data_IF_552292622314
#
_entry.id   IF_552292622314
#
_cell.length_a   1.000
_cell.length_b   1.000
_cell.length_c   1.000
_cell.angle_alpha   90.00
_cell.angle_beta   90.00
_cell.angle_gamma   90.00
#
_symmetry.space_group_name_H-M   'P 1'
#
loop_
_entity.id
_entity.type
_entity.pdbx_description
1 polymer ?
#
# COMPACT_ATOMS: atom_id res chain seq x y z
N UNK A 1 -24.83 -23.99 13.11
CA UNK A 1 -22.65 -23.13 12.94
C UNK A 1 -23.55 -21.78 13.63
N UNK A 2 -22.17 -21.46 13.99
CA UNK A 2 -21.85 -19.83 14.94
C UNK A 2 -22.27 -18.78 13.66
N UNK A 3 -23.37 -17.83 14.68
CA UNK A 3 -23.27 -16.53 14.08
C UNK A 3 -23.40 -15.35 14.94
N UNK A 4 -23.22 -14.02 14.49
CA UNK A 4 -22.66 -13.00 15.06
C UNK A 4 -23.17 -12.16 14.42
N UNK A 5 -24.39 -11.61 15.25
CA UNK A 5 -24.36 -9.57 14.25
C UNK A 5 -23.39 -8.93 14.52
N UNK A 6 -23.19 -7.98 14.10
CA UNK A 6 -22.37 -6.87 13.21
C UNK A 6 -22.77 -5.65 13.86
N UNK A 7 -23.97 -5.83 14.02
CA UNK A 7 -24.39 -4.23 14.52
C UNK A 7 -24.87 -4.58 16.65
N UNK A 8 -25.19 -5.71 17.23
CA UNK A 8 -25.75 -5.43 18.27
C UNK A 8 -24.52 -6.32 18.82
N UNK A 9 -23.78 -6.95 18.04
CA UNK A 9 -22.75 -7.92 18.67
C UNK A 9 -23.31 -8.92 18.98
N UNK A 10 -24.43 -9.27 19.26
CA UNK A 10 -25.36 -10.49 19.81
C UNK A 10 -24.77 -11.79 19.10
N UNK A 11 -24.59 -12.90 19.69
CA UNK A 11 -24.01 -14.39 18.91
C UNK A 11 -25.24 -15.03 19.21
N UNK A 12 -25.41 -15.89 18.86
CA UNK A 12 -26.60 -16.65 17.92
C UNK A 12 -26.32 -17.83 17.36
N UNK A 13 -26.87 -19.06 17.34
CA UNK A 13 -27.47 -20.56 16.51
C UNK A 13 -27.69 -19.95 15.75
N UNK A 14 -27.00 -20.28 14.20
CA UNK A 14 -28.12 -20.06 13.22
C UNK A 14 -27.50 -21.44 11.75
N UNK A 15 -28.65 -21.35 11.05
CA UNK A 15 -28.91 -22.40 10.00
C UNK A 15 -28.35 -22.14 9.14
N UNK A 16 -27.83 -22.81 7.82
CA UNK A 16 -27.08 -22.41 7.19
C UNK A 16 -27.94 -22.02 5.90
N UNK A 17 -28.58 -21.14 5.81
CA UNK A 17 -29.29 -20.31 4.84
C UNK A 17 -28.99 -19.11 4.39
N UNK A 18 -29.46 -18.16 3.46
CA UNK A 18 -29.02 -17.26 2.75
C UNK A 18 -30.41 -15.96 3.60
N UNK A 19 -29.92 -15.20 3.73
CA UNK A 19 -31.01 -13.55 4.34
C UNK A 19 -31.36 -13.70 6.12
N UNK A 20 -29.53 -14.22 6.33
CA UNK A 20 -29.94 -14.45 7.85
C UNK A 20 -30.37 -13.05 8.64
N UNK A 21 -31.28 -12.77 9.23
CA UNK A 21 -30.97 -11.69 10.70
C UNK A 21 -31.02 -12.05 11.93
N UNK A 22 -30.76 -11.43 12.25
CA UNK A 22 -30.13 -11.35 13.90
C UNK A 22 -31.47 -11.35 14.92
N UNK A 23 -31.48 -12.32 15.74
CA UNK A 23 -32.74 -12.49 16.70
C UNK A 23 -33.17 -11.09 17.63
N UNK A 24 -31.86 -10.42 17.86
CA UNK A 24 -31.95 -9.16 19.21
C UNK A 24 -32.46 -7.87 18.07
N UNK A 25 -32.02 -7.83 17.38
CA UNK A 25 -31.89 -6.31 16.93
C UNK A 25 -32.69 -6.40 15.48
N UNK A 26 -32.72 -7.47 14.55
CA UNK A 26 -33.27 -7.99 13.24
C UNK A 26 -32.41 -7.55 12.34
N UNK A 27 -31.21 -6.45 12.42
CA UNK A 27 -30.06 -6.56 11.37
C UNK A 27 -30.09 -7.64 10.46
N UNK A 28 -29.79 -7.68 9.73
CA UNK A 28 -29.36 -8.12 7.81
C UNK A 28 -27.91 -8.17 8.16
N UNK A 29 -26.88 -7.86 8.70
CA UNK A 29 -25.50 -8.09 8.72
C UNK A 29 -24.99 -8.65 9.69
N UNK A 30 -25.16 -10.28 9.87
CA UNK A 30 -24.97 -11.30 10.32
C UNK A 30 -23.83 -11.61 9.26
N UNK A 31 -22.95 -12.39 9.90
CA UNK A 31 -21.76 -13.47 9.61
C UNK A 31 -22.33 -14.91 10.27
N UNK A 32 -21.72 -15.88 9.57
CA UNK A 32 -22.21 -17.06 10.20
C UNK A 32 -21.27 -18.23 9.76
N UNK A 33 -20.74 -19.12 10.12
CA UNK A 33 -19.81 -20.07 9.49
C UNK A 33 -19.58 -21.15 10.79
N UNK A 34 -19.63 -22.25 10.19
CA UNK A 34 -18.72 -23.05 11.11
C UNK A 34 -17.32 -23.39 11.87
N UNK A 35 -16.52 -22.38 11.35
CA UNK A 35 -15.13 -22.13 11.99
C UNK A 35 -15.29 -20.80 12.77
N UNK A 36 -16.55 -19.96 12.39
CA UNK A 36 -16.41 -18.60 12.85
C UNK A 36 -15.60 -18.24 14.31
N UNK A 37 -15.59 -19.16 14.86
CA UNK A 37 -14.86 -18.42 16.40
C UNK A 37 -13.58 -19.20 17.03
N UNK A 38 -12.97 -20.04 15.71
CA UNK A 38 -12.25 -20.83 15.87
C UNK A 38 -10.73 -20.37 14.97
N UNK A 39 -11.24 -19.94 13.87
CA UNK A 39 -10.08 -18.82 13.12
C UNK A 39 -9.93 -17.58 13.97
N UNK A 40 -8.23 -17.25 13.51
CA UNK A 40 -8.00 -16.16 13.86
C UNK A 40 -7.22 -15.54 13.43
N UNK A 41 -7.19 -15.37 11.96
CA UNK A 41 -6.02 -14.44 11.37
C UNK A 41 -6.90 -13.75 10.18
N UNK A 42 -6.85 -12.05 10.42
CA UNK A 42 -7.95 -11.41 9.40
C UNK A 42 -6.86 -10.71 8.62
N UNK A 43 -7.38 -10.19 7.98
CA UNK A 43 -7.75 -8.78 6.96
C UNK A 43 -8.89 -7.71 6.77
N UNK A 44 -8.28 -6.52 7.12
CA UNK A 44 -8.91 -5.26 7.30
C UNK A 44 -8.46 -4.44 6.17
N UNK A 45 -9.32 -3.66 5.90
CA UNK A 45 -9.57 -2.88 4.47
C UNK A 45 -10.33 -2.15 4.95
N UNK A 46 -10.42 -0.73 4.75
CA UNK A 46 -11.12 0.33 4.52
C UNK A 46 -11.78 0.65 3.73
N UNK A 47 -13.01 0.74 3.21
CA UNK A 47 -13.91 0.96 2.46
C UNK A 47 -13.62 2.71 1.83
N UNK A 48 -13.13 2.29 0.58
CA UNK A 48 -12.52 3.24 0.06
C UNK A 48 -11.90 4.81 0.28
N UNK A 49 -11.47 4.49 1.17
CA UNK A 49 -10.31 5.17 2.69
C UNK A 49 -10.64 6.57 2.25
N UNK A 50 -9.51 7.19 1.21
CA UNK A 50 -9.18 8.48 1.18
C UNK A 50 -10.74 9.34 0.64
N UNK A 51 -11.36 8.55 0.07
CA UNK A 51 -12.99 9.45 -0.64
C UNK A 51 -13.93 9.49 0.76
N UNK A 52 -13.89 8.20 1.80
CA UNK A 52 -14.97 8.23 3.25
C UNK A 52 -14.12 9.21 3.87
N UNK A 53 -12.94 9.75 4.06
CA UNK A 53 -12.51 10.62 4.86
C UNK A 53 -12.72 12.01 4.18
N UNK A 54 -12.92 11.96 2.90
CA UNK A 54 -13.06 13.46 2.80
C UNK A 54 -15.01 13.25 2.65
N UNK A 55 -15.66 12.50 2.81
CA UNK A 55 -17.16 12.38 2.57
C UNK A 55 -17.85 12.42 4.31
N UNK A 56 -16.59 11.99 5.67
CA UNK A 56 -16.84 12.53 6.77
C UNK A 56 -16.23 14.05 6.86
N UNK A 57 -15.83 14.25 7.15
CA UNK A 57 -15.11 15.86 7.18
C UNK A 57 -16.12 16.84 6.36
N UNK A 58 -16.58 16.31 5.24
CA UNK A 58 -18.03 17.23 4.37
C UNK A 58 -19.04 16.42 3.88
N UNK A 59 -19.40 16.48 4.74
CA UNK A 59 -21.48 16.22 4.52
C UNK A 59 -22.30 15.72 3.12
N UNK A 60 -21.78 17.50 2.52
CA UNK A 60 -22.10 17.72 1.42
C UNK A 60 -21.62 16.88 0.59
N UNK A 61 -21.05 15.82 0.48
CA UNK A 61 -20.04 14.81 -0.46
C UNK A 61 -20.81 13.57 -0.40
N UNK A 62 -21.83 13.43 0.86
CA UNK A 62 -22.44 11.71 1.35
C UNK A 62 -22.85 11.10 0.04
N UNK A 63 -24.36 11.98 -0.65
CA UNK A 63 -24.76 11.34 -2.27
C UNK A 63 -23.76 11.24 -3.38
N UNK A 64 -22.78 12.06 -3.59
CA UNK A 64 -22.36 12.59 -4.49
C UNK A 64 -20.72 11.14 -4.87
N UNK A 65 -21.19 11.35 -6.36
CA UNK A 65 -19.33 10.39 -6.59
C UNK A 65 -18.36 11.43 -6.32
N UNK A 66 -17.49 10.83 -5.89
CA UNK A 66 -16.06 11.92 -5.34
C UNK A 66 -14.88 10.46 -5.63
N UNK A 67 -13.88 11.90 -6.24
CA UNK A 67 -12.85 11.04 -6.71
C UNK A 67 -11.90 11.77 -6.38
N UNK A 68 -10.85 11.36 -5.57
CA UNK A 68 -9.30 11.71 -5.08
C UNK A 68 -8.41 11.31 -6.15
N UNK A 69 -7.98 12.83 -6.47
CA UNK A 69 -7.06 12.51 -7.51
C UNK A 69 -6.74 14.10 -8.28
N UNK A 70 -5.95 13.48 -9.17
CA UNK A 70 -6.34 15.24 -9.88
C UNK A 70 -4.93 15.47 -10.90
N UNK A 71 -4.76 16.88 -11.47
CA UNK A 71 -3.75 17.29 -11.89
C UNK A 71 -4.32 16.44 -14.16
N UNK A 72 -3.63 17.16 -15.08
CA UNK A 72 -3.81 16.72 -16.03
C UNK A 72 -3.39 15.33 -16.53
N UNK A 73 -1.57 14.60 -15.78
CA UNK A 73 -1.56 13.40 -15.92
C UNK A 73 -1.42 12.85 -15.03
N UNK A 74 -2.94 13.18 -13.90
CA UNK A 74 -2.81 12.27 -12.76
C UNK A 74 -3.94 11.04 -12.96
N UNK A 75 -3.51 9.94 -11.84
CA UNK A 75 -4.44 8.82 -11.91
C UNK A 75 -5.41 8.95 -10.35
N UNK A 76 -6.50 8.10 -10.41
CA UNK A 76 -7.10 8.31 -9.19
C UNK A 76 -6.96 7.27 -8.27
N UNK A 77 -6.52 7.94 -6.96
CA UNK A 77 -6.00 7.63 -6.47
C UNK A 77 -7.34 6.38 -5.55
N UNK A 78 -8.15 7.15 -5.51
CA UNK A 78 -9.38 6.33 -5.01
C UNK A 78 -11.02 6.85 -5.33
N UNK A 79 -11.73 6.37 -5.93
CA UNK A 79 -13.38 6.51 -5.88
C UNK A 79 -13.93 5.99 -4.85
N UNK A 80 -14.73 6.88 -4.25
CA UNK A 80 -16.03 6.32 -3.55
C UNK A 80 -17.02 4.61 -4.49
N UNK A 81 -17.63 4.49 -3.80
CA UNK A 81 -18.80 3.46 -4.33
C UNK A 81 -19.65 3.84 -5.07
N UNK A 82 -19.95 4.99 -5.18
CA UNK A 82 -20.91 5.75 -6.26
C UNK A 82 -20.24 5.93 -7.57
N UNK A 83 -19.04 6.53 -7.59
CA UNK A 83 -18.36 6.43 -8.65
C UNK A 83 -17.94 5.58 -9.23
N UNK A 84 -17.49 4.50 -8.39
CA UNK A 84 -16.98 2.97 -8.59
C UNK A 84 -18.23 2.14 -9.90
N UNK A 85 -19.74 2.24 -9.40
CA UNK A 85 -20.68 1.90 -9.92
C UNK A 85 -20.63 2.68 -11.03
N UNK A 86 -19.91 3.05 -11.50
CA UNK A 86 -20.32 4.38 -13.09
C UNK A 86 -18.52 3.97 -13.51
N UNK A 87 -17.96 2.90 -13.07
CA UNK A 87 -16.80 1.87 -13.76
C UNK A 87 -15.17 2.60 -12.86
N UNK A 88 -15.72 3.64 -12.33
CA UNK A 88 -14.28 4.33 -12.00
C UNK A 88 -13.38 3.37 -11.03
N UNK A 89 -12.58 3.45 -11.23
CA UNK A 89 -11.18 2.46 -11.10
C UNK A 89 -10.10 3.41 -10.00
N UNK A 90 -9.82 2.67 -8.89
CA UNK A 90 -8.18 3.34 -8.85
C UNK A 90 -7.15 2.92 -9.74
N UNK A 91 -5.82 3.78 -9.83
CA UNK A 91 -4.91 3.60 -11.21
C UNK A 91 -5.34 4.34 -12.56
N UNK A 92 -6.99 4.24 -12.92
CA UNK A 92 -7.50 4.70 -14.09
C UNK A 92 -6.92 6.17 -14.28
N UNK A 93 -6.61 6.66 -15.46
CA UNK A 93 -6.36 8.19 -15.47
C UNK A 93 -7.54 8.79 -15.49
N UNK A 94 -7.16 9.97 -14.38
CA UNK A 94 -8.30 10.69 -14.47
C UNK A 94 -9.32 11.17 -15.54
N UNK A 95 -8.41 11.94 -17.00
CA UNK A 95 -9.51 11.84 -18.03
C UNK A 95 -10.03 10.67 -18.67
N UNK A 96 -9.91 9.69 -18.33
CA UNK A 96 -10.81 8.47 -18.53
C UNK A 96 -11.94 8.58 -17.34
N UNK A 97 -11.82 8.19 -16.35
CA UNK A 97 -12.25 8.29 -14.72
C UNK A 97 -13.35 9.61 -15.46
N UNK A 98 -13.44 11.04 -15.78
CA UNK A 98 -14.35 11.88 -15.62
C UNK A 98 -14.60 11.68 -17.13
N UNK A 99 -15.06 10.75 -17.83
CA UNK A 99 -15.61 10.46 -19.32
C UNK A 99 -16.61 9.48 -18.54
N UNK A 100 -16.12 8.85 -17.88
CA UNK A 100 -17.17 7.52 -17.22
C UNK A 100 -18.32 8.21 -16.39
N UNK A 101 -17.32 9.56 -15.28
CA UNK A 101 -18.36 9.90 -14.15
C UNK A 101 -17.80 11.79 -14.24
N UNK A 102 -18.84 12.22 -15.11
CA UNK A 102 -18.32 13.66 -15.54
C UNK A 102 -18.79 14.41 -14.28
N UNK A 103 -19.97 14.03 -13.65
CA UNK A 103 -20.35 14.68 -12.54
C UNK A 103 -19.58 14.44 -11.21
N UNK A 104 -18.42 13.66 -11.47
CA UNK A 104 -17.55 13.40 -10.01
C UNK A 104 -16.97 14.77 -8.98
N UNK A 105 -17.51 14.94 -8.51
CA UNK A 105 -16.45 15.78 -7.77
C UNK A 105 -14.65 15.44 -7.11
N UNK A 106 -14.07 16.02 -7.98
CA UNK A 106 -12.94 15.34 -8.09
C UNK A 106 -11.99 16.25 -7.17
N UNK A 107 -10.92 15.55 -6.00
CA UNK A 107 -10.95 16.13 -4.33
C UNK A 107 -9.17 15.97 -4.78
N UNK A 108 -8.01 16.86 -4.57
CA UNK A 108 -6.67 16.80 -4.21
C UNK A 108 -6.70 15.86 -3.31
N UNK A 109 -5.51 15.23 -2.87
CA UNK A 109 -5.16 14.46 -1.49
C UNK A 109 -5.18 15.04 -0.68
N UNK A 110 -5.56 14.39 0.69
CA UNK A 110 -5.39 14.86 1.45
C UNK A 110 -4.23 14.18 2.75
N UNK A 111 -3.28 14.57 2.14
CA UNK A 111 -2.15 13.26 2.97
C UNK A 111 -2.33 13.16 4.48
N UNK A 112 -2.25 14.34 5.24
CA UNK A 112 -2.30 14.76 6.31
C UNK A 112 -3.71 14.11 7.21
N UNK A 113 -4.79 14.43 6.76
CA UNK A 113 -6.01 13.64 6.99
C UNK A 113 -5.97 12.31 7.09
N UNK A 114 -5.35 11.36 6.13
CA UNK A 114 -5.46 10.13 5.89
C UNK A 114 -4.36 9.39 7.03
N UNK A 115 -3.55 10.35 7.00
CA UNK A 115 -2.61 9.51 7.85
C UNK A 115 -2.97 9.60 9.52
N UNK A 116 -3.30 11.02 9.61
CA UNK A 116 -4.31 11.01 10.93
C UNK A 116 -4.88 9.97 11.49
N UNK A 117 -6.85 9.86 9.89
CA UNK A 117 -7.65 8.57 10.55
C UNK A 117 -6.64 7.39 10.46
N UNK A 118 -5.43 7.11 9.58
CA UNK A 118 -5.12 5.73 9.53
C UNK A 118 -4.41 5.27 10.98
N UNK A 119 -3.84 6.34 11.53
CA UNK A 119 -3.46 6.16 13.26
C UNK A 119 -4.59 6.28 14.40
N UNK A 120 -5.57 6.69 14.05
CA UNK A 120 -6.46 6.58 15.06
C UNK A 120 -7.24 4.95 15.16
N UNK A 121 -7.32 4.37 13.38
CA UNK A 121 -7.49 2.95 13.52
C UNK A 121 -6.66 1.99 13.90
N UNK A 122 -5.37 2.68 13.63
CA UNK A 122 -4.13 1.35 13.77
C UNK A 122 -4.48 1.47 15.45
N UNK A 123 -4.26 2.28 16.34
CA UNK A 123 -4.48 1.83 17.67
C UNK A 123 -5.92 1.26 18.02
N UNK A 124 -6.95 1.70 17.12
CA UNK A 124 -7.87 0.62 17.70
C UNK A 124 -8.02 -0.81 17.22
N UNK A 125 -6.77 -1.20 16.07
CA UNK A 125 -6.57 -2.22 15.68
C UNK A 125 -5.02 -2.78 16.93
N UNK A 126 -4.22 -2.22 17.46
CA UNK A 126 -3.65 -2.23 18.47
C UNK A 126 -3.66 -2.21 19.86
N UNK A 127 -5.09 -2.25 20.49
CA UNK A 127 -5.94 -2.55 21.45
C UNK A 127 -5.99 -4.16 21.54
N UNK A 128 -6.63 -4.88 20.38
CA UNK A 128 -6.83 -5.99 20.05
C UNK A 128 -5.94 -6.91 19.98
N UNK A 129 -4.63 -6.76 19.85
CA UNK A 129 -3.08 -7.63 19.18
C UNK A 129 -2.03 -6.54 18.96
N UNK A 130 -1.19 -6.99 19.80
CA UNK A 130 0.04 -5.83 19.24
C UNK A 130 0.49 -6.90 18.07
N UNK A 131 0.35 -7.93 17.43
CA UNK A 131 0.39 -8.30 16.50
C UNK A 131 -0.25 -8.03 14.55
N UNK A 132 0.21 -7.15 14.62
CA UNK A 132 -0.40 -6.71 13.37
C UNK A 132 0.43 -5.84 12.26
N UNK A 133 0.35 -6.47 10.78
CA UNK A 133 1.19 -6.31 9.69
C UNK A 133 0.43 -4.88 8.61
N UNK A 134 0.56 -3.77 8.81
CA UNK A 134 0.01 -2.62 7.91
C UNK A 134 0.63 -2.88 6.74
N UNK A 135 -0.16 -3.07 5.39
CA UNK A 135 0.39 -2.90 4.26
C UNK A 135 0.57 -1.57 3.53
N UNK A 136 -0.63 -0.94 3.85
CA UNK A 136 -0.72 0.40 3.51
C UNK A 136 -1.57 1.53 5.17
N UNK A 137 -2.47 2.58 4.22
CA UNK A 137 -2.54 3.54 4.87
C UNK A 137 -4.17 2.64 5.73
N UNK A 138 -4.72 1.97 5.19
CA UNK A 138 -6.13 1.30 4.93
C UNK A 138 -6.53 0.14 5.02
N UNK A 139 -4.91 -1.01 5.18
CA UNK A 139 -5.12 -2.23 5.41
C UNK A 139 -4.04 -2.75 6.08
N UNK A 140 -4.66 -3.88 6.65
CA UNK A 140 -3.62 -4.41 7.37
C UNK A 140 -3.91 -5.72 7.92
N UNK A 141 -3.49 -6.59 7.96
CA UNK A 141 -3.46 -8.20 8.53
C UNK A 141 -3.56 -8.33 10.20
N UNK A 142 -4.24 -8.68 10.82
CA UNK A 142 -3.83 -8.99 11.84
C UNK A 142 -4.40 -10.40 12.44
N UNK A 143 -3.51 -10.77 13.66
CA UNK A 143 -3.26 -11.78 14.10
C UNK A 143 -3.36 -12.35 15.77
N UNK A 144 -5.23 -12.26 15.92
CA UNK A 144 -5.79 -12.73 16.86
C UNK A 144 -5.46 -14.32 17.57
N UNK A 145 -4.43 -14.83 17.50
CA UNK A 145 -4.45 -16.48 17.59
C UNK A 145 -4.20 -15.99 19.30
N UNK A 146 -4.77 -16.76 20.24
CA UNK A 146 -4.60 -17.05 21.80
C UNK A 146 -4.98 -15.86 22.24
N UNK A 147 -5.86 -14.58 21.73
CA UNK A 147 -5.91 -13.48 22.38
C UNK A 147 -8.14 -13.83 23.18
N UNK A 148 -8.15 -14.72 22.63
CA UNK A 148 -9.79 -14.91 23.16
C UNK A 148 -9.15 -14.67 24.96
N UNK A 149 -8.47 -15.62 25.53
CA UNK A 149 -8.94 -15.53 26.63
C UNK A 149 -8.97 -14.32 27.70
N UNK A 150 -7.80 -13.31 26.60
CA UNK A 150 -7.29 -12.25 27.47
C UNK A 150 -8.47 -10.60 27.33
N UNK A 151 -9.15 -11.27 25.85
CA UNK A 151 -10.80 -10.19 25.52
C UNK A 151 -12.28 -10.95 25.96
N UNK A 152 -11.91 -11.95 26.29
CA UNK A 152 -13.19 -12.86 26.89
C UNK A 152 -14.52 -13.31 25.77
N UNK A 153 -13.86 -12.90 24.57
CA UNK A 153 -14.63 -12.98 23.40
C UNK A 153 -13.41 -13.52 22.01
N UNK A 154 -14.55 -14.58 21.08
CA UNK A 154 -13.66 -14.89 19.87
C UNK A 154 -13.36 -14.01 19.12
N UNK A 155 -12.05 -14.15 18.40
CA UNK A 155 -11.26 -13.34 17.28
C UNK A 155 -12.69 -12.74 16.43
N UNK A 156 -13.39 -13.20 16.10
CA UNK A 156 -14.69 -12.74 15.23
C UNK A 156 -15.48 -11.73 16.34
N UNK A 157 -15.97 -12.00 16.85
CA UNK A 157 -16.30 -10.98 17.61
C UNK A 157 -15.88 -9.82 17.88
N UNK A 158 -14.33 -9.82 17.82
CA UNK A 158 -13.53 -8.98 18.71
C UNK A 158 -13.33 -7.55 17.66
N UNK A 159 -13.16 -8.74 15.86
CA UNK A 159 -13.36 -7.86 14.81
C UNK A 159 -14.70 -7.00 14.66
N UNK A 160 -15.78 -8.16 14.53
CA UNK A 160 -17.17 -7.19 14.07
C UNK A 160 -17.14 -6.08 15.50
N UNK A 161 -16.76 -5.69 16.74
CA UNK A 161 -16.27 -4.65 17.60
C UNK A 161 -15.95 -3.77 17.19
N UNK A 162 -14.22 -4.19 16.69
CA UNK A 162 -13.47 -3.34 15.94
C UNK A 162 -14.11 -2.22 14.37
N UNK A 163 -15.09 -2.90 14.10
CA UNK A 163 -15.71 -1.98 12.97
C UNK A 163 -16.67 -1.49 13.23
N UNK A 164 -17.60 -1.74 13.96
CA UNK A 164 -18.56 -0.86 14.35
C UNK A 164 -18.10 0.07 15.27
N UNK A 165 -16.88 0.14 16.33
CA UNK A 165 -15.85 1.66 16.54
C UNK A 165 -15.84 2.33 15.95
N UNK A 166 -15.37 1.38 14.38
CA UNK A 166 -14.81 2.70 13.44
C UNK A 166 -15.88 3.64 12.98
N UNK A 167 -17.11 3.25 12.72
CA UNK A 167 -18.06 3.22 12.15
C UNK A 167 -18.78 4.77 13.11
N UNK A 168 -19.14 4.12 14.20
CA UNK A 168 -19.92 5.05 15.29
C UNK A 168 -18.52 6.09 16.20
N UNK A 169 -17.21 5.95 16.35
CA UNK A 169 -16.36 6.75 16.68
C UNK A 169 -15.76 7.67 15.33
N UNK A 170 -15.25 7.12 14.61
CA UNK A 170 -14.13 7.38 13.59
C UNK A 170 -15.28 7.69 12.06
N UNK A 171 -16.52 7.48 11.97
CA UNK A 171 -17.57 7.46 10.87
C UNK A 171 -17.07 7.05 9.72
N UNK A 172 -16.35 6.18 9.94
CA UNK A 172 -15.58 5.56 8.44
C UNK A 172 -16.22 3.82 8.74
N UNK A 173 -15.55 3.49 7.68
CA UNK A 173 -15.72 2.09 7.39
C UNK A 173 -14.98 0.97 6.64
N UNK A 174 -14.68 -0.76 7.23
CA UNK A 174 -14.03 -1.03 6.87
C UNK A 174 -14.68 -2.98 6.39
N UNK A 175 -14.17 -3.31 5.69
CA UNK A 175 -14.61 -4.71 5.52
C UNK A 175 -13.41 -5.51 5.81
N UNK A 176 -13.76 -7.17 6.25
CA UNK A 176 -13.15 -7.88 7.32
C UNK A 176 -12.78 -9.37 6.52
N UNK A 177 -12.00 -9.73 6.04
CA UNK A 177 -11.86 -11.10 5.69
C UNK A 177 -10.60 -12.37 7.27
N UNK A 178 -11.99 -13.14 7.41
CA UNK A 178 -11.22 -14.06 8.57
C UNK A 178 -10.88 -15.57 7.53
N UNK A 179 -9.96 -15.82 8.36
CA UNK A 179 -9.62 -17.36 8.00
C UNK A 179 -8.08 -17.72 9.05
N UNK A 180 -7.95 -18.48 8.23
CA UNK A 180 -6.72 -19.31 9.12
C UNK A 180 -5.16 -18.79 8.37
N UNK A 181 -5.27 -18.53 7.64
CA UNK A 181 -4.07 -17.24 6.93
C UNK A 181 -4.12 -16.09 6.16
N UNK A 182 -3.34 -15.73 5.55
CA UNK A 182 -3.15 -14.40 5.33
C UNK A 182 -3.73 -14.40 4.24
N UNK A 183 -3.23 -15.17 2.99
CA UNK A 183 -3.99 -15.29 1.67
C UNK A 183 -5.16 -15.39 1.77
N UNK A 184 -5.85 -16.29 2.70
CA UNK A 184 -7.23 -16.10 2.40
C UNK A 184 -8.01 -15.09 3.09
N UNK A 185 -7.82 -14.60 4.14
CA UNK A 185 -7.95 -13.54 4.73
C UNK A 185 -8.39 -12.42 4.01
N UNK A 186 -7.20 -12.30 3.58
CA UNK A 186 -7.02 -11.35 2.08
C UNK A 186 -8.00 -11.38 1.09
N UNK A 187 -8.50 -12.31 0.30
CA UNK A 187 -9.38 -12.69 -0.25
C UNK A 187 -11.06 -12.55 0.27
N UNK A 188 -10.87 -13.28 1.46
CA UNK A 188 -12.13 -13.13 1.88
C UNK A 188 -12.50 -11.44 2.15
N UNK A 189 -11.84 -10.52 2.99
CA UNK A 189 -12.20 -9.21 3.14
C UNK A 189 -12.21 -8.39 1.59
N UNK A 190 -12.52 -9.38 0.46
CA UNK A 190 -13.12 -8.10 -0.50
C UNK A 190 -13.99 -9.37 -0.95
N UNK A 191 -14.64 -10.22 -0.58
CA UNK A 191 -16.03 -10.91 -1.13
C UNK A 191 -17.08 -9.83 -0.89
N UNK A 192 -17.44 -9.21 0.00
CA UNK A 192 -18.38 -8.58 0.34
C UNK A 192 -18.22 -7.23 0.43
N UNK A 193 -17.54 -6.76 -0.05
CA UNK A 193 -17.17 -4.89 -0.14
C UNK A 193 -18.54 -4.16 -0.65
N UNK A 194 -18.96 -2.98 0.10
CA UNK A 194 -18.31 -2.20 0.93
C UNK A 194 -19.24 -3.08 2.81
N UNK A 195 -18.70 -2.43 3.38
CA UNK A 195 -18.78 -2.89 5.15
C UNK A 195 -18.81 -4.89 4.86
N UNK A 196 -18.34 -5.34 3.95
CA UNK A 196 -18.15 -6.84 4.55
C UNK A 196 -17.29 -7.04 5.56
N UNK A 197 -17.93 -8.86 6.29
CA UNK A 197 -17.43 -9.30 6.66
C UNK A 197 -17.43 -11.23 6.65
N UNK A 198 -16.43 -11.62 5.76
CA UNK A 198 -16.69 -12.68 5.44
C UNK A 198 -15.56 -13.63 5.57
N UNK A 199 -15.84 -14.98 5.63
CA UNK A 199 -14.93 -16.21 6.43
C UNK A 199 -14.81 -16.71 5.52
N UNK A 200 -13.63 -17.88 5.45
CA UNK A 200 -13.12 -18.58 4.55
C UNK A 200 -12.03 -19.40 5.70
N UNK A 201 -13.20 -21.18 5.69
CA UNK A 201 -12.68 -21.63 6.39
C UNK A 201 -11.67 -22.91 5.98
N UNK A 202 -11.04 -23.50 7.00
CA UNK A 202 -9.83 -24.15 6.62
C UNK A 202 -10.56 -25.04 5.75
N UNK A 203 -11.49 -26.09 6.31
CA UNK A 203 -12.60 -27.41 5.59
C UNK A 203 -12.74 -27.07 3.96
N UNK A 204 -13.09 -25.71 4.08
CA UNK A 204 -13.48 -25.36 2.70
C UNK A 204 -12.81 -24.64 1.50
N UNK A 205 -11.09 -24.67 2.03
CA UNK A 205 -10.36 -23.82 1.19
C UNK A 205 -10.36 -24.50 -0.06
N UNK A 206 -9.95 -25.77 -0.26
CA UNK A 206 -10.00 -26.54 -1.48
C UNK A 206 -11.49 -26.51 -2.11
N UNK A 207 -12.49 -26.37 -1.72
CA UNK A 207 -14.07 -25.96 -2.46
C UNK A 207 -13.95 -24.18 -2.96
N UNK A 208 -13.63 -24.23 -1.98
CA UNK A 208 -13.68 -22.48 -2.08
C UNK A 208 -12.99 -21.80 -3.25
N UNK A 209 -11.38 -22.57 -3.10
CA UNK A 209 -10.52 -22.07 -4.49
C UNK A 209 -10.73 -22.69 -5.83
N UNK A 210 -11.26 -23.80 -5.82
CA UNK A 210 -11.63 -24.19 -7.32
C UNK A 210 -12.59 -23.63 -7.82
N UNK A 211 -11.77 -23.83 -9.83
CA UNK A 211 -12.30 -22.61 -10.77
C UNK A 211 -12.13 -21.24 -10.36
N UNK A 212 -11.87 -20.75 -9.16
CA UNK A 212 -11.38 -19.35 -8.75
C UNK A 212 -10.08 -18.70 -10.02
N UNK A 213 -10.49 -17.50 -10.30
CA UNK A 213 -8.98 -17.36 -11.45
C UNK A 213 -7.84 -16.77 -10.57
N UNK A 214 -6.64 -16.98 -10.85
CA UNK A 214 -5.75 -16.89 -10.24
C UNK A 214 -4.68 -15.71 -10.23
N UNK A 215 -5.79 -14.63 -10.70
CA UNK A 215 -5.74 -13.16 -10.20
C UNK A 215 -6.07 -13.25 -8.91
N UNK A 216 -6.81 -13.48 -7.95
CA UNK A 216 -6.79 -13.78 -7.26
C UNK A 216 -5.59 -13.77 -5.70
N UNK A 217 -4.79 -14.36 -6.29
CA UNK A 217 -3.57 -14.17 -5.96
C UNK A 217 -2.79 -12.82 -5.40
N UNK A 218 -2.89 -12.00 -4.43
CA UNK A 218 -2.15 -10.88 -4.18
C UNK A 218 -0.73 -11.03 -4.91
N UNK A 219 -0.33 -10.15 -5.95
CA UNK A 219 1.22 -10.06 -6.75
C UNK A 219 1.01 -10.90 -7.41
N UNK A 220 -0.50 -11.18 -8.34
CA UNK A 220 -0.60 -11.84 -9.50
C UNK A 220 -1.21 -10.51 -10.16
N UNK A 221 -0.51 -9.54 -10.87
CA UNK A 221 -0.91 -8.26 -11.75
C UNK A 221 -1.30 -8.84 -13.16
N UNK A 222 -1.25 -7.86 -13.94
CA UNK A 222 -1.81 -8.14 -15.32
C UNK A 222 -0.44 -9.12 -16.02
N UNK A 223 0.79 -8.45 -15.95
CA UNK A 223 2.02 -8.85 -16.42
C UNK A 223 2.40 -10.29 -16.06
N UNK A 224 1.84 -10.69 -14.66
CA UNK A 224 2.23 -11.86 -14.51
C UNK A 224 1.02 -12.94 -14.76
N UNK A 225 -0.36 -12.24 -14.80
CA UNK A 225 -1.32 -13.11 -15.39
C UNK A 225 -0.90 -13.56 -16.67
N UNK A 226 -0.70 -12.51 -17.92
CA UNK A 226 -0.54 -12.83 -19.22
C UNK A 226 0.58 -13.42 -18.98
N UNK A 227 1.64 -14.23 -18.37
CA UNK A 227 2.64 -14.87 -18.25
C UNK A 227 1.68 -16.23 -17.93
N UNK A 228 0.61 -16.36 -17.05
CA UNK A 228 0.43 -17.58 -16.76
C UNK A 228 -0.29 -18.41 -17.44
N UNK A 229 -1.49 -17.61 -18.64
CA UNK A 229 -2.26 -17.37 -19.47
C UNK A 229 -1.27 -17.92 -20.22
N UNK A 230 -0.19 -17.11 -20.99
CA UNK A 230 0.48 -18.44 -21.99
C UNK A 230 1.00 -19.57 -21.66
N UNK A 231 1.26 -20.26 -20.35
CA UNK A 231 1.12 -21.32 -19.81
C UNK A 231 0.39 -22.20 -19.52
N UNK A 232 -1.10 -21.76 -19.90
CA UNK A 232 -2.40 -22.00 -19.88
C UNK A 232 -3.19 -22.48 -18.69
N UNK A 233 -2.40 -21.79 -17.74
CA UNK A 233 -2.74 -21.52 -16.01
C UNK A 233 -3.75 -19.99 -16.15
N UNK A 234 -5.02 -20.67 -15.90
CA UNK A 234 -6.00 -19.01 -16.30
C UNK A 234 -6.61 -19.74 -14.25
N UNK A 235 -6.90 -20.83 -14.11
CA UNK A 235 -7.31 -20.90 -12.86
C UNK A 235 -6.80 -21.54 -11.65
N UNK A 236 -7.10 -21.70 -10.35
CA UNK A 236 -6.47 -22.34 -9.66
C UNK A 236 -6.83 -24.43 -9.73
N UNK A 237 -7.65 -24.73 -10.63
CA UNK A 237 -7.43 -25.73 -11.09
C UNK A 237 -6.32 -26.55 -12.17
N UNK A 238 -6.08 -25.16 -12.94
CA UNK A 238 -5.04 -25.33 -13.76
C UNK A 238 -3.78 -25.11 -12.89
N UNK A 239 -3.61 -24.58 -11.58
CA UNK A 239 -2.34 -24.47 -11.18
C UNK A 239 -1.82 -25.93 -10.36
N UNK A 240 -2.91 -26.31 -9.84
CA UNK A 240 -3.43 -27.71 -9.12
C UNK A 240 -2.49 -29.16 -9.72
N UNK A 241 -2.85 -28.78 -11.73
CA UNK A 241 -2.27 -29.63 -12.70
C UNK A 241 -0.68 -29.75 -12.61
N UNK A 242 0.14 -28.86 -12.49
CA UNK A 242 1.14 -28.38 -12.04
C UNK A 242 2.36 -28.97 -11.19
N UNK A 243 3.46 -29.46 -11.18
CA UNK A 243 4.30 -29.70 -10.61
C UNK A 243 4.98 -28.08 -9.62
N UNK A 244 5.38 -28.85 -8.47
CA UNK A 244 6.14 -27.77 -7.90
C UNK A 244 7.65 -27.20 -8.62
N UNK A 245 8.13 -28.35 -9.05
CA UNK A 245 9.42 -28.22 -9.96
C UNK A 245 9.32 -27.18 -10.89
N UNK A 246 8.25 -28.02 -11.45
CA UNK A 246 8.28 -26.97 -13.02
C UNK A 246 7.62 -25.75 -13.04
N UNK A 247 6.95 -25.73 -11.83
CA UNK A 247 6.33 -24.06 -11.31
C UNK A 247 7.37 -23.13 -10.99
N UNK A 248 8.77 -23.99 -10.74
CA UNK A 248 9.53 -22.74 -9.78
C UNK A 248 10.76 -22.91 -11.02
N UNK A 249 10.91 -23.53 -11.70
CA UNK A 249 12.11 -23.67 -12.89
C UNK A 249 11.36 -22.84 -14.25
N UNK A 250 9.94 -22.39 -14.30
CA UNK A 250 8.97 -21.11 -15.16
C UNK A 250 9.08 -19.91 -14.52
N UNK A 251 8.90 -20.00 -13.55
CA UNK A 251 8.32 -18.45 -12.48
C UNK A 251 9.09 -18.35 -11.52
N UNK A 252 9.88 -18.95 -11.14
CA UNK A 252 11.09 -18.55 -10.35
C UNK A 252 9.98 -18.32 -8.56
N UNK A 253 10.59 -17.88 -7.91
CA UNK A 253 10.33 -18.06 -6.39
C UNK A 253 8.58 -17.80 -6.70
N UNK A 254 8.36 -16.85 -7.61
CA UNK A 254 6.50 -16.65 -8.26
C UNK A 254 6.09 -18.31 -8.00
N UNK A 255 7.10 -19.07 -8.88
CA UNK A 255 6.49 -20.76 -9.67
C UNK A 255 5.86 -21.30 -8.11
N UNK A 256 7.29 -21.43 -7.26
CA UNK A 256 7.25 -21.85 -5.63
C UNK A 256 5.92 -21.67 -4.84
N UNK A 257 5.75 -20.30 -4.69
CA UNK A 257 4.62 -19.58 -4.52
C UNK A 257 3.22 -19.71 -4.64
N UNK A 258 3.31 -19.76 -5.77
CA UNK A 258 2.11 -20.20 -6.47
C UNK A 258 1.40 -21.69 -6.43
N UNK A 259 2.06 -22.20 -6.41
CA UNK A 259 2.33 -24.31 -5.88
C UNK A 259 1.35 -24.07 -4.60
N UNK A 260 2.08 -23.52 -3.35
CA UNK A 260 1.69 -23.58 -1.95
C UNK A 260 0.27 -22.85 -2.25
N UNK A 261 0.04 -21.34 -2.89
CA UNK A 261 -1.15 -21.29 -2.57
C UNK A 261 -2.44 -21.43 -3.23
N UNK A 262 -2.08 -22.26 -4.61
CA UNK A 262 -2.73 -23.39 -5.18
C UNK A 262 -3.54 -24.39 -4.37
N UNK A 263 -3.02 -24.44 -3.37
CA UNK A 263 -3.48 -25.72 -2.02
C UNK A 263 -3.94 -25.19 -0.71
N UNK A 264 -4.34 -23.78 -0.86
CA UNK A 264 -4.73 -22.83 0.38
C UNK A 264 -3.46 -22.62 1.66
N UNK A 265 -2.47 -22.88 0.98
CA UNK A 265 -1.28 -23.06 2.05
C UNK A 265 -0.41 -21.93 1.81
N UNK A 266 -0.84 -21.08 2.87
CA UNK A 266 0.08 -20.15 3.49
C UNK A 266 1.16 -19.76 5.07
N UNK A 267 2.45 -20.01 4.62
CA UNK A 267 2.98 -20.37 5.84
C UNK A 267 3.79 -19.02 6.35
N UNK A 268 3.45 -17.70 5.51
CA UNK A 268 3.80 -16.10 5.95
C UNK A 268 3.42 -15.95 7.12
N UNK A 269 3.61 -15.43 8.26
CA UNK A 269 3.51 -15.37 9.77
C UNK A 269 3.54 -13.58 9.38
N UNK A 270 2.48 -13.61 10.42
CA UNK A 270 2.45 -11.55 10.50
C UNK A 270 3.41 -10.97 10.85
N UNK A 271 4.16 -9.84 10.40
CA UNK A 271 5.27 -9.24 10.95
C UNK A 271 5.36 -7.65 11.21
N UNK A 272 5.18 -7.57 12.34
CA UNK A 272 4.61 -6.18 12.91
C UNK A 272 5.50 -5.23 12.22
N UNK A 273 7.02 -5.37 11.97
CA UNK A 273 7.72 -4.37 11.97
C UNK A 273 8.99 -4.96 10.80
N UNK A 274 8.61 -4.87 9.83
CA UNK A 274 9.75 -5.47 8.11
C UNK A 274 10.35 -3.90 8.15
N UNK A 275 11.47 -4.10 7.70
CA UNK A 275 12.26 -3.36 7.42
C UNK A 275 12.01 -2.53 6.22
N UNK A 276 12.24 -1.22 6.49
CA UNK A 276 12.65 -0.50 5.04
C UNK A 276 13.17 -0.63 4.59
N UNK A 277 13.07 -0.55 3.20
CA UNK A 277 13.57 -1.42 2.44
C UNK A 277 14.17 -0.31 1.04
N UNK A 278 14.19 0.85 0.92
CA UNK A 278 14.29 1.62 -0.14
C UNK A 278 13.43 3.03 0.71
N UNK A 279 14.10 4.22 0.18
CA UNK A 279 13.20 5.58 0.43
C UNK A 279 13.67 6.34 -1.19
N UNK A 280 12.21 6.73 -1.69
CA UNK A 280 12.59 7.45 -2.93
C UNK A 280 11.44 8.20 -3.12
N UNK A 281 11.34 9.43 -4.16
CA UNK A 281 10.27 10.24 -4.70
C UNK A 281 10.77 10.61 -5.78
N UNK A 282 9.48 10.42 -6.57
CA UNK A 282 9.06 10.73 -8.05
C UNK A 282 8.65 11.59 -8.66
N UNK A 283 8.46 12.26 -9.84
CA UNK A 283 7.34 13.24 -10.27
C UNK A 283 7.38 12.82 -11.92
N UNK A 284 6.15 13.37 -12.39
CA UNK A 284 5.97 13.17 -13.50
C UNK A 284 5.83 14.83 -14.25
N UNK A 285 6.19 14.68 -15.65
CA UNK A 285 6.21 16.46 -15.63
C UNK A 285 4.60 16.63 -16.07
N UNK A 286 4.61 17.73 -16.59
CA UNK A 286 2.84 18.56 -17.30
C UNK A 286 3.59 18.23 -18.51
N UNK A 287 4.46 18.04 -19.01
CA UNK A 287 4.94 17.99 -20.25
C UNK A 287 6.51 17.25 -20.59
N UNK A 288 6.46 16.33 -21.53
CA UNK A 288 7.82 15.53 -21.66
C UNK A 288 8.90 16.42 -21.87
N UNK A 289 9.79 16.34 -21.28
CA UNK A 289 10.76 17.08 -21.42
C UNK A 289 12.48 16.54 -22.12
N UNK A 290 13.28 17.50 -22.31
CA UNK A 290 14.73 17.20 -22.54
C UNK A 290 15.88 18.16 -21.93
N UNK A 291 14.95 19.08 -21.96
CA UNK A 291 15.46 20.38 -20.93
C UNK A 291 16.35 20.36 -19.59
N UNK A 292 17.80 20.05 -19.81
CA UNK A 292 18.65 19.53 -18.75
C UNK A 292 19.04 20.39 -17.56
N UNK A 293 18.37 21.44 -17.66
CA UNK A 293 18.44 22.37 -16.37
C UNK A 293 17.17 22.16 -15.48
N UNK A 294 15.89 21.69 -16.25
CA UNK A 294 15.00 21.67 -15.53
C UNK A 294 14.75 20.00 -14.74
N UNK A 295 15.60 19.36 -15.92
CA UNK A 295 15.55 17.85 -15.09
C UNK A 295 16.94 17.98 -13.53
N UNK A 296 18.11 18.55 -14.07
CA UNK A 296 18.92 18.85 -13.17
C UNK A 296 18.31 19.43 -12.12
N UNK A 297 17.00 20.76 -12.37
CA UNK A 297 16.23 20.89 -10.75
C UNK A 297 15.90 19.97 -10.22
N UNK A 298 15.15 19.36 -10.90
CA UNK A 298 13.79 18.15 -10.16
C UNK A 298 15.25 16.84 -9.87
N UNK A 299 15.60 16.38 -9.74
CA UNK A 299 16.93 15.60 -9.86
C UNK A 299 17.20 16.36 -8.32
N UNK A 300 17.81 17.60 -7.87
CA UNK A 300 18.06 18.55 -6.78
C UNK A 300 17.22 18.21 -5.57
N UNK A 301 15.82 18.51 -6.25
CA UNK A 301 14.89 18.69 -5.57
C UNK A 301 14.27 17.09 -4.90
N UNK A 302 14.61 16.20 -5.69
CA UNK A 302 13.59 14.79 -5.15
C UNK A 302 14.93 14.60 -4.56
N UNK A 303 15.90 14.55 -4.81
CA UNK A 303 17.26 14.13 -3.82
C UNK A 303 17.52 14.66 -2.03
N UNK A 304 16.35 16.30 -1.92
CA UNK A 304 16.29 16.72 -1.01
C UNK A 304 15.16 16.11 -0.27
N UNK A 305 14.63 15.77 -1.00
CA UNK A 305 12.83 15.11 -0.42
C UNK A 305 13.38 13.49 0.03
N UNK A 306 14.50 13.02 -0.35
CA UNK A 306 14.38 11.71 -0.35
C UNK A 306 15.51 11.94 1.32
N UNK A 307 16.72 12.52 1.04
CA UNK A 307 17.23 13.53 1.95
C UNK A 307 16.48 12.98 3.55
N UNK A 308 15.77 14.07 3.70
CA UNK A 308 14.66 14.82 4.57
C UNK A 308 14.09 13.57 5.11
N UNK A 309 13.47 12.60 4.62
CA UNK A 309 13.15 11.32 4.59
C UNK A 309 13.78 10.64 5.00
N UNK A 310 14.97 10.33 4.82
CA UNK A 310 15.77 9.65 5.21
C UNK A 310 16.23 9.87 6.51
N UNK A 311 16.70 11.37 7.02
CA UNK A 311 17.22 11.89 8.22
C UNK A 311 15.97 11.56 9.66
N UNK A 312 14.68 12.16 8.83
CA UNK A 312 13.36 11.59 9.76
C UNK A 312 13.56 10.46 10.29
N UNK A 313 13.94 9.50 9.46
CA UNK A 313 13.82 8.28 10.21
C UNK A 313 15.54 7.46 10.24
N UNK A 314 16.64 8.45 10.50
CA UNK A 314 17.57 8.11 11.07
C UNK A 314 18.58 7.23 10.27
N UNK A 315 17.98 6.81 8.83
CA UNK A 315 18.50 5.90 8.05
C UNK A 315 19.22 6.28 7.10
N UNK A 316 20.33 5.76 6.74
CA UNK A 316 21.25 5.89 5.38
C UNK A 316 21.17 4.73 4.18
N UNK A 317 21.17 5.03 2.48
CA UNK A 317 21.52 3.91 2.04
C UNK A 317 22.53 3.79 1.08
N UNK A 318 22.93 2.49 1.19
CA UNK A 318 24.26 1.95 0.32
C UNK A 318 23.99 2.26 -0.99
N UNK A 319 22.75 2.11 -2.00
CA UNK A 319 22.50 2.13 -3.29
C UNK A 319 21.83 3.24 -3.28
N UNK A 320 22.50 4.22 -4.50
CA UNK A 320 21.44 5.53 -5.04
C UNK A 320 20.87 5.01 -6.33
N UNK A 321 19.63 4.57 -6.47
CA UNK A 321 18.86 4.33 -7.93
C UNK A 321 18.35 6.05 -8.49
N UNK A 322 18.22 5.80 -9.57
CA UNK A 322 18.10 7.16 -10.67
C UNK A 322 16.56 6.03 -11.49
N UNK A 323 15.49 6.59 -11.37
CA UNK A 323 14.26 6.44 -12.41
C UNK A 323 14.19 7.18 -13.87
N UNK A 324 14.41 6.79 -14.50
CA UNK A 324 13.48 7.38 -15.30
C UNK A 324 12.34 6.88 -16.58
N UNK A 325 11.30 7.72 -17.18
CA UNK A 325 9.94 7.15 -17.75
C UNK A 325 9.90 8.04 -19.42
N UNK A 326 10.10 7.55 -20.35
CA UNK A 326 9.80 7.84 -21.15
C UNK A 326 8.42 7.74 -21.63
N UNK A 327 7.93 8.83 -23.27
CA UNK A 327 6.87 9.08 -23.40
C UNK A 327 6.32 7.81 -23.83
N UNK A 328 6.67 6.63 -24.63
CA UNK A 328 5.94 5.67 -24.62
C UNK A 328 5.70 4.59 -23.45
N UNK A 329 6.17 5.53 -21.99
CA UNK A 329 5.92 5.09 -20.90
C UNK A 329 6.87 3.91 -20.28
N UNK A 330 7.76 3.53 -21.33
CA UNK A 330 8.93 2.32 -21.37
C UNK A 330 9.95 2.94 -19.87
N UNK A 331 10.17 2.03 -19.06
CA UNK A 331 11.19 3.07 -17.98
C UNK A 331 12.60 2.38 -18.20
N UNK A 332 13.61 3.21 -17.76
CA UNK A 332 14.98 2.81 -17.35
C UNK A 332 15.14 3.56 -16.24
N UNK A 333 16.27 2.56 -15.28
CA UNK A 333 16.50 2.68 -13.89
C UNK A 333 17.76 2.45 -14.09
N UNK A 334 19.13 3.17 -13.24
CA UNK A 334 19.82 3.04 -13.53
C UNK A 334 20.24 2.96 -11.49
N UNK A 335 21.43 2.68 -11.01
CA UNK A 335 21.97 2.09 -10.14
C UNK A 335 22.94 1.99 -9.59
N UNK A 336 24.10 2.80 -8.57
CA UNK A 336 25.28 2.55 -8.00
C UNK A 336 24.98 2.50 -7.04
N UNK A 337 26.07 1.74 -6.45
CA UNK A 337 26.39 0.75 -5.14
C UNK A 337 27.62 2.13 -4.95
N UNK A 338 27.09 2.67 -3.61
CA UNK A 338 28.19 3.66 -3.02
C UNK A 338 29.06 3.04 -1.79
N UNK A 339 29.98 3.21 -1.48
CA UNK A 339 31.26 2.95 -0.36
C UNK A 339 30.47 2.74 0.61
N UNK A 340 30.26 4.37 1.23
CA UNK A 340 29.39 4.60 2.22
C UNK A 340 28.33 4.88 2.02
N UNK A 341 27.50 4.34 3.23
CA UNK A 341 26.17 5.05 2.75
C UNK A 341 25.82 6.29 3.19
N UNK A 342 24.58 7.06 2.08
CA UNK A 342 24.17 8.29 1.79
C UNK A 342 23.24 8.94 2.28
N UNK A 343 23.02 9.73 3.25
CA UNK A 343 21.84 10.25 3.95
C UNK A 343 21.70 11.76 3.14
N UNK A 344 22.92 12.32 2.91
CA UNK A 344 22.68 14.18 2.41
C UNK A 344 22.49 14.34 0.73
N UNK A 345 21.69 14.95 1.14
CA UNK A 345 21.10 14.89 -0.15
C UNK A 345 22.25 15.79 -1.78
N UNK A 346 23.53 16.05 -0.68
CA UNK A 346 24.47 16.32 -1.72
C UNK A 346 24.64 15.13 -2.48
N UNK A 347 25.27 14.32 -1.71
CA UNK A 347 25.56 12.90 -2.44
C UNK A 347 24.27 12.15 -3.05
N UNK A 348 23.43 12.19 -2.26
CA UNK A 348 22.54 11.78 -3.56
C UNK A 348 22.04 12.27 -4.40
N UNK A 349 22.42 13.82 -4.82
CA UNK A 349 22.11 14.13 -6.31
C UNK A 349 23.26 14.15 -6.84
N UNK A 350 24.36 14.31 -6.78
CA UNK A 350 25.98 14.23 -7.37
C UNK A 350 25.75 12.78 -7.97
N UNK A 351 25.59 11.45 -7.27
CA UNK A 351 25.22 10.03 -7.61
C UNK A 351 24.32 9.88 -8.47
N UNK A 352 23.03 10.49 -8.66
CA UNK A 352 22.05 10.39 -9.18
C UNK A 352 22.45 11.18 -10.41
N UNK A 353 22.87 12.01 -10.53
CA UNK A 353 23.60 12.74 -11.49
C UNK A 353 24.42 12.55 -12.82
N UNK A 354 25.68 11.95 -12.17
CA UNK A 354 26.56 10.93 -12.90
C UNK A 354 25.71 9.83 -13.53
N UNK A 355 25.06 8.80 -12.59
CA UNK A 355 23.76 8.43 -13.25
C UNK A 355 22.81 8.91 -14.34
N UNK A 356 22.82 9.75 -14.22
CA UNK A 356 21.99 10.46 -15.25
C UNK A 356 23.31 10.89 -16.68
N UNK A 357 23.79 11.41 -16.35
CA UNK A 357 24.78 11.95 -17.91
C UNK A 357 25.07 10.52 -18.23
N UNK A 358 25.06 9.25 -17.86
CA UNK A 358 25.81 7.90 -18.29
C UNK A 358 24.46 7.38 -19.35
N UNK A 359 23.21 8.14 -18.77
CA UNK A 359 22.18 7.77 -19.79
C UNK A 359 22.29 8.20 -21.16
N UNK A 360 22.54 9.33 -21.15
CA UNK A 360 23.22 10.47 -22.48
C UNK A 360 21.35 10.41 -23.16
N UNK A 361 21.30 11.35 -24.19
CA UNK A 361 20.39 11.93 -24.69
C UNK A 361 18.75 10.69 -24.98
N UNK A 362 18.39 9.99 -24.20
CA UNK A 362 17.44 9.01 -24.45
C UNK A 362 15.98 9.94 -24.68
N UNK A 363 15.93 10.44 -23.96
CA UNK A 363 14.49 11.79 -23.92
C UNK A 363 13.74 11.42 -24.94
N UNK A 364 12.51 12.62 -25.17
CA UNK A 364 11.84 13.37 -23.61
C UNK A 364 11.44 12.23 -22.77
N UNK A 365 11.64 12.73 -21.49
CA UNK A 365 11.55 12.19 -20.80
C UNK A 365 9.69 12.59 -19.72
N UNK A 366 8.76 11.58 -19.51
CA UNK A 366 7.94 12.09 -18.88
C UNK A 366 8.05 11.99 -17.28
N UNK A 367 8.81 11.31 -17.03
CA UNK A 367 9.31 10.74 -15.62
C UNK A 367 10.45 10.88 -14.77
N UNK A 368 10.99 11.68 -13.93
CA UNK A 368 12.13 11.24 -12.79
C UNK A 368 12.00 10.81 -11.79
N UNK A 369 13.11 9.97 -10.77
CA UNK A 369 12.71 9.69 -9.67
C UNK A 369 14.05 9.46 -9.01
N UNK A 370 14.27 9.96 -7.65
CA UNK A 370 15.53 9.48 -7.52
C UNK A 370 15.30 8.33 -5.98
N UNK A 371 16.11 7.99 -5.43
CA UNK A 371 15.91 6.94 -4.00
C UNK A 371 17.24 6.14 -3.66
N UNK A 372 17.13 5.88 -2.51
CA UNK A 372 18.19 5.03 -1.98
C UNK A 372 17.75 3.57 -1.26
N UNK A 373 18.46 2.51 -1.44
CA UNK A 373 18.49 1.39 -0.97
C UNK A 373 19.24 0.47 -0.61
N UNK A 374 18.65 -0.88 0.12
CA UNK A 374 20.10 -1.03 0.98
C UNK A 374 20.14 -0.62 2.50
N UNK A 375 19.04 -0.23 3.20
CA UNK A 375 19.28 1.12 4.13
C UNK A 375 19.93 0.41 5.11
N UNK A 376 20.14 1.26 6.20
CA UNK A 376 21.63 1.15 7.20
C UNK A 376 21.02 1.98 8.34
N UNK A 377 20.97 1.46 9.52
CA UNK A 377 20.73 2.95 11.03
C UNK A 377 22.06 3.91 10.18
N UNK A 378 21.39 5.29 10.03
CA UNK A 378 23.04 6.35 10.48
C UNK A 378 23.54 6.56 11.53
N UNK A 379 24.09 5.92 11.41
CA UNK A 379 25.29 6.28 13.38
C UNK A 379 26.07 7.67 13.15
N UNK A 380 26.23 7.81 11.93
CA UNK A 380 27.21 8.90 11.56
C UNK A 380 26.84 10.26 10.49
N UNK A 381 25.86 10.13 10.52
CA UNK A 381 25.19 11.97 10.16
C UNK A 381 25.59 11.61 8.56
N UNK A 382 25.92 10.66 7.95
CA UNK A 382 26.42 10.30 6.69
C UNK A 382 27.57 11.36 6.26
N UNK A 383 28.17 11.25 7.10
CA UNK A 383 29.73 11.90 6.75
C UNK A 383 30.83 11.38 7.15
N UNK A 384 30.90 9.90 6.47
CA UNK A 384 32.31 10.02 6.36
C UNK A 384 33.42 10.93 5.85
N UNK A 385 34.67 11.04 6.35
CA UNK A 385 35.74 11.61 5.96
C UNK A 385 36.62 10.55 4.61
N UNK A 386 36.21 10.98 3.65
CA UNK A 386 36.87 10.25 2.55
C UNK A 386 37.79 11.07 2.10
N UNK A 387 38.86 10.80 1.86
CA UNK A 387 40.62 11.61 1.33
C UNK A 387 40.36 12.05 0.15
N UNK A 388 39.18 11.12 -0.72
CA UNK A 388 39.08 11.80 -2.25
C UNK A 388 38.03 12.77 -2.51
N UNK A 389 37.48 12.99 -1.35
CA UNK A 389 36.62 14.33 -0.81
C UNK A 389 36.58 15.05 -0.17
N UNK A 390 37.42 15.85 0.06
CA UNK A 390 37.96 16.47 1.34
C UNK A 390 36.45 17.80 1.60
N UNK A 391 35.44 18.01 0.19
CA UNK A 391 34.85 18.98 0.78
C UNK A 391 33.43 18.12 1.25
N UNK A 392 33.52 16.89 1.39
CA UNK A 392 32.20 15.88 1.75
C UNK A 392 32.21 16.94 3.04
N UNK A 393 33.04 16.97 4.60
CA UNK A 393 32.82 17.15 5.35
C UNK A 393 32.06 19.28 5.42
N UNK A 394 32.99 19.71 5.22
CA UNK A 394 32.26 21.07 4.62
C UNK A 394 30.47 21.41 4.14
N UNK A 395 30.41 20.27 2.66
CA UNK A 395 29.38 20.07 2.50
C UNK A 395 28.14 19.78 3.08
N UNK A 396 28.27 18.82 4.34
CA UNK A 396 27.59 17.94 5.29
C UNK A 396 27.24 19.29 6.20
N UNK A 397 28.13 19.46 7.16
CA UNK A 397 27.81 20.72 7.99
C UNK A 397 27.37 21.99 6.85
N UNK A 398 27.14 22.22 5.96
CA UNK A 398 26.53 23.70 5.63
C UNK A 398 25.34 22.70 4.89
N UNK A 399 25.06 21.73 4.63
CA UNK A 399 23.30 21.17 4.63
C UNK A 399 22.81 21.06 5.94
N UNK A 400 23.12 20.38 7.24
CA UNK A 400 23.01 20.39 8.15
C UNK A 400 22.48 21.56 9.19
N UNK A 401 23.70 22.92 8.64
CA UNK A 401 22.93 23.93 9.34
C UNK A 401 21.76 24.62 8.58
N UNK A 402 21.60 24.12 6.75
CA UNK A 402 20.96 24.44 6.44
C UNK A 402 19.13 24.01 7.05
N UNK A 403 19.12 22.60 7.49
CA UNK A 403 18.19 21.69 7.87
C UNK A 403 17.85 22.61 9.49
N UNK A 404 18.80 22.72 10.37
CA UNK A 404 18.31 23.43 11.20
C UNK A 404 17.84 25.10 10.92
N UNK A 405 18.06 25.82 10.13
CA UNK A 405 17.65 27.00 9.76
C UNK A 405 15.94 26.45 9.26
N UNK A 406 15.80 25.67 8.58
CA UNK A 406 14.16 25.05 7.87
C UNK A 406 13.79 24.44 9.23
N UNK A 407 14.03 23.63 9.76
CA UNK A 407 13.31 23.48 11.45
C UNK A 407 12.59 24.86 12.04
N UNK A 408 13.48 25.79 11.85
CA UNK A 408 13.43 26.81 12.57
C UNK A 408 12.26 27.62 12.21
N UNK A 409 12.43 28.27 10.51
CA UNK A 409 11.92 29.23 9.89
C UNK A 409 10.94 28.78 9.12
N UNK A 410 10.34 27.18 8.59
CA UNK A 410 10.66 26.92 7.53
C UNK A 410 10.61 26.13 6.54
N UNK A 411 10.23 25.24 5.49
CA UNK A 411 11.01 24.92 4.53
C UNK A 411 11.59 25.41 3.40
N UNK A 412 10.79 26.69 3.28
CA UNK A 412 11.01 27.70 2.31
C UNK A 412 11.63 28.57 2.66
N UNK A 413 12.14 28.68 3.97
CA UNK A 413 13.70 29.52 4.22
C UNK A 413 14.70 30.09 3.70
N UNK A 414 14.75 28.70 3.43
CA UNK A 414 16.53 28.78 2.38
C UNK A 414 15.99 27.74 1.44
N UNK A 415 16.58 27.93 0.00
CA UNK A 415 16.41 27.07 -1.02
C UNK A 415 17.86 27.23 -1.87
N UNK A 416 18.51 26.12 -2.08
CA UNK A 416 19.62 26.41 -3.55
C UNK A 416 19.08 26.84 -4.36
N UNK A 417 20.29 27.31 -5.38
CA UNK A 417 19.41 27.80 -6.53
C UNK A 417 19.40 26.97 -7.71
N UNK A 418 20.21 25.71 -7.43
CA UNK A 418 19.93 24.72 -8.33
C UNK A 418 18.26 24.15 -8.26
N UNK A 419 17.40 24.13 -7.21
CA UNK A 419 16.08 23.96 -6.48
C UNK A 419 14.87 25.31 -7.66
N UNK A 420 15.52 26.33 -8.12
CA UNK A 420 14.99 27.05 -8.28
C UNK A 420 14.68 27.19 -10.06
N UNK A 421 15.71 25.83 -11.02
CA UNK A 421 15.29 26.06 -12.22
C UNK A 421 14.28 24.81 -12.46
#
# INVERSE_FOLDING_TARGET
>A
MDALCRDCLTAFDAPARKGLRCPACRSPRCVAHEELNSLSIAHMDCDAFYASVEKRDNPALASKPVIIGGGKRGVVSTACYVARIKGVRSAMPMFEALKLCPEAVVIKPRMEAYVAASREIRDMMEELTPSIEPLSLDEAFIDLTGTARLHGHPPSYMLARLIRRMRTELRLTGSVGLSHNKFLAKVASDLDKPHGFSVIGAAETADFLHDKPVRLIWGVGAATQASLEKAGIRTFTDLLRWDRVDLAARFGSMGDRLWHLARGQDRRRITRNAPMKSISNETTFFEDTNDPDLLDGHLWRLAEKVSDRAKAKGLAGRVVTLKLKRRDHSALSRRLSLRDPAQLADTIYRTARGLFDGVGAEGPYRLIGVGIADLVPDNDGGVSGDLLDPDATRRGNAERATDAIRKKFGPDAILKGRALR
#
